data_IF_039087399088
#
_entry.id   IF_039087399088
#
_cell.length_a   1.000
_cell.length_b   1.000
_cell.length_c   1.000
_cell.angle_alpha   90.00
_cell.angle_beta   90.00
_cell.angle_gamma   90.00
#
_symmetry.space_group_name_H-M   'P 1'
#
loop_
_entity.id
_entity.type
_entity.pdbx_description
1 polymer ?
#
# COMPACT_ATOMS: atom_id res chain seq x y z
N UNK A 1 3.85 -9.76 -14.36
CA UNK A 1 3.45 -9.38 -13.24
C UNK A 1 2.38 -8.49 -13.12
N UNK A 2 3.46 -7.35 -13.42
CA UNK A 2 2.86 -6.00 -12.92
C UNK A 2 1.14 -5.99 -14.09
N UNK A 3 1.09 -6.36 -15.58
CA UNK A 3 0.00 -6.05 -16.60
C UNK A 3 -1.18 -6.97 -14.74
N UNK A 4 -1.10 -8.21 -14.44
CA UNK A 4 -2.16 -8.73 -13.92
C UNK A 4 -2.70 -7.93 -12.30
N UNK A 5 -1.98 -7.31 -12.06
CA UNK A 5 -2.07 -6.29 -10.75
C UNK A 5 -2.98 -5.36 -11.51
N UNK A 6 -2.42 -4.25 -12.44
CA UNK A 6 -3.37 -3.26 -12.91
C UNK A 6 -4.81 -3.86 -13.32
N UNK A 7 -4.85 -5.57 -13.87
CA UNK A 7 -6.17 -5.53 -14.60
C UNK A 7 -6.71 -5.99 -12.97
N UNK A 8 -6.32 -6.57 -11.90
CA UNK A 8 -6.90 -6.34 -10.95
C UNK A 8 -7.44 -5.12 -9.77
N UNK A 9 -6.77 -4.00 -10.00
CA UNK A 9 -7.11 -2.85 -9.36
C UNK A 9 -8.43 -2.32 -10.49
N UNK A 10 -7.95 -2.47 -11.70
CA UNK A 10 -9.15 -2.17 -12.47
C UNK A 10 -10.64 -2.79 -12.59
N UNK A 11 -10.42 -3.96 -12.49
CA UNK A 11 -11.68 -4.76 -12.41
C UNK A 11 -12.29 -4.33 -11.10
N UNK A 12 -11.50 -4.10 -9.77
CA UNK A 12 -12.38 -3.66 -8.73
C UNK A 12 -12.91 -2.21 -8.57
N UNK A 13 -11.89 -1.68 -9.27
CA UNK A 13 -12.17 0.03 -9.76
C UNK A 13 -13.83 0.28 -10.75
N UNK A 14 -13.67 -1.09 -11.68
CA UNK A 14 -15.28 -0.96 -12.66
C UNK A 14 -16.24 -2.02 -11.77
N UNK A 15 -16.28 -2.43 -10.88
CA UNK A 15 -17.28 -3.34 -10.23
C UNK A 15 -17.91 -2.47 -8.88
N UNK A 16 -16.57 -1.46 -7.75
CA UNK A 16 -16.79 -1.10 -6.69
C UNK A 16 -17.42 0.29 -6.70
N UNK A 17 -16.68 1.06 -7.65
CA UNK A 17 -17.08 2.58 -8.04
C UNK A 17 -18.30 2.77 -8.38
N UNK A 18 -19.00 2.29 -9.93
CA UNK A 18 -20.20 2.71 -10.11
C UNK A 18 -21.30 2.30 -8.81
N UNK A 19 -21.00 0.95 -8.49
CA UNK A 19 -21.76 0.36 -7.15
C UNK A 19 -22.26 1.32 -6.50
N UNK A 20 -20.85 1.82 -5.46
CA UNK A 20 -21.33 2.70 -4.45
C UNK A 20 -21.78 4.60 -5.58
N UNK A 21 -21.15 4.91 -6.26
CA UNK A 21 -21.85 6.08 -7.04
C UNK A 21 -23.11 5.88 -6.93
N UNK A 22 -23.50 4.87 -7.48
CA UNK A 22 -24.91 4.59 -7.28
C UNK A 22 -25.64 4.56 -6.27
N UNK A 23 -25.42 4.33 -5.10
CA UNK A 23 -25.46 4.28 -3.56
C UNK A 23 -25.79 6.04 -2.90
N UNK A 24 -24.91 6.74 -3.48
CA UNK A 24 -24.59 7.87 -2.78
C UNK A 24 -23.23 7.79 -2.00
N UNK A 25 -23.13 6.56 -1.65
CA UNK A 25 -21.84 6.40 -0.21
C UNK A 25 -20.98 6.75 -0.29
N UNK A 26 -20.85 7.90 -1.15
CA UNK A 26 -19.39 8.77 -0.97
C UNK A 26 -18.31 8.03 0.35
N UNK A 27 -19.05 8.30 1.51
CA UNK A 27 -17.89 8.40 2.46
C UNK A 27 -17.13 6.65 2.09
N UNK A 28 -17.87 5.88 2.08
CA UNK A 28 -17.50 4.28 1.63
C UNK A 28 -16.68 4.75 0.19
N UNK A 29 -16.95 5.53 -0.61
CA UNK A 29 -15.70 5.38 -1.49
C UNK A 29 -14.34 5.75 -1.34
N UNK A 30 -14.70 7.05 -0.61
CA UNK A 30 -12.94 7.51 -0.53
C UNK A 30 -12.50 6.42 0.76
N UNK A 31 -13.39 5.83 1.42
CA UNK A 31 -12.11 4.80 2.43
C UNK A 31 -12.07 3.69 1.37
N UNK A 32 -12.69 3.03 0.34
CA UNK A 32 -12.22 2.17 -0.41
C UNK A 32 -11.04 2.78 -1.18
N UNK A 33 -11.30 3.83 -1.54
CA UNK A 33 -10.25 4.53 -2.09
C UNK A 33 -9.32 4.82 -1.95
N UNK A 34 -8.74 4.88 -0.51
CA UNK A 34 -7.67 5.12 0.16
C UNK A 34 -7.08 3.75 0.39
N UNK A 35 -7.71 2.48 0.53
CA UNK A 35 -7.55 1.41 0.55
C UNK A 35 -6.92 0.57 -0.23
N UNK A 36 -6.83 1.11 -1.59
CA UNK A 36 -6.84 0.84 -2.77
C UNK A 36 -5.54 1.91 -3.26
N UNK A 37 -5.60 2.90 -2.32
CA UNK A 37 -4.22 4.11 -3.10
C UNK A 37 -3.32 3.45 -1.86
N UNK A 38 -3.38 2.62 -1.08
CA UNK A 38 -2.32 1.94 0.25
C UNK A 38 -1.63 0.55 -0.66
N UNK A 39 -2.76 0.30 -1.50
CA UNK A 39 -2.51 -1.30 -1.90
C UNK A 39 -1.38 -1.05 -3.58
N UNK A 40 -2.13 0.55 -3.98
CA UNK A 40 -0.96 0.26 -4.91
C UNK A 40 0.42 0.72 -4.48
N UNK A 41 0.45 1.55 -3.89
CA UNK A 41 1.17 2.67 -3.64
C UNK A 41 2.34 1.17 -2.47
N UNK A 42 2.11 0.30 -2.58
CA UNK A 42 3.15 -0.96 -1.74
C UNK A 42 3.41 -1.72 -3.14
N UNK A 43 2.51 -2.18 -3.41
CA UNK A 43 2.50 -3.09 -5.07
C UNK A 43 3.43 -2.86 -6.16
N UNK A 44 2.69 -1.23 -6.38
CA UNK A 44 3.57 -0.65 -7.41
C UNK A 44 5.28 -0.99 -7.64
N UNK A 45 5.92 -0.18 -6.62
CA UNK A 45 7.65 0.25 -5.94
C UNK A 45 7.36 -1.46 -6.06
N UNK A 46 7.20 -2.64 -5.50
CA UNK A 46 7.36 -3.62 -4.56
C UNK A 46 7.38 -4.76 -6.26
N UNK A 47 6.74 -4.67 -7.15
CA UNK A 47 6.25 -5.16 -8.53
C UNK A 47 7.21 -4.25 -9.30
N UNK A 48 7.80 -3.25 -9.25
CA UNK A 48 8.97 -2.76 -10.24
C UNK A 48 10.61 -3.21 -10.00
N UNK A 49 10.34 -3.61 -8.49
CA UNK A 49 11.85 -4.42 -7.71
C UNK A 49 12.43 -2.97 -7.17
N UNK A 50 11.81 -2.01 -7.23
CA UNK A 50 12.23 -0.72 -6.23
C UNK A 50 12.37 -1.28 -4.98
N UNK A 51 13.84 -1.43 -4.43
CA UNK A 51 14.01 -1.99 -3.12
C UNK A 51 13.51 -1.10 -1.90
N UNK A 52 12.39 -1.37 -1.65
CA UNK A 52 11.85 -0.85 -0.46
C UNK A 52 12.65 -1.26 0.84
N UNK A 53 12.66 -0.50 1.59
CA UNK A 53 14.00 -0.53 2.44
C UNK A 53 13.31 -0.83 3.77
N UNK A 54 14.00 -2.49 3.76
CA UNK A 54 13.58 -3.79 4.05
C UNK A 54 13.45 -3.12 5.78
N UNK A 55 11.81 -3.48 5.98
CA UNK A 55 11.51 -3.36 7.49
C UNK A 55 12.72 -3.69 8.23
N UNK A 56 13.54 -5.04 8.14
CA UNK A 56 14.54 -4.79 8.83
C UNK A 56 15.91 -3.86 9.25
N UNK A 57 15.91 -3.09 7.88
CA UNK A 57 16.77 -2.04 8.04
C UNK A 57 16.05 -0.96 8.86
N UNK A 58 14.65 -0.60 8.81
CA UNK A 58 14.29 0.40 9.53
C UNK A 58 14.35 -0.09 10.80
N UNK A 59 13.89 -1.15 11.03
CA UNK A 59 14.00 -1.75 12.97
C UNK A 59 15.35 -1.43 13.56
N UNK A 60 16.35 -2.02 12.49
CA UNK A 60 17.81 -1.57 12.46
C UNK A 60 18.00 -0.40 13.05
N UNK A 61 17.94 0.69 12.35
CA UNK A 61 18.22 1.85 12.71
C UNK A 61 17.39 2.69 13.60
N UNK A 62 16.44 2.14 14.10
CA UNK A 62 15.64 2.40 15.50
C UNK A 62 16.52 1.76 16.42
N UNK A 63 16.56 0.68 16.52
CA UNK A 63 17.60 -0.20 17.68
C UNK A 63 18.89 0.09 17.59
N UNK A 64 19.64 0.44 16.64
CA UNK A 64 20.68 0.69 16.80
C UNK A 64 21.30 1.50 17.85
N UNK A 65 20.81 3.17 18.02
CA UNK A 65 21.00 3.98 18.64
C UNK A 65 20.76 3.13 20.23
N UNK A 66 19.57 1.96 20.56
CA UNK A 66 19.22 2.22 21.94
C UNK A 66 20.46 0.91 22.20
N UNK A 67 21.12 -0.16 21.16
CA UNK A 67 21.73 -1.09 21.73
C UNK A 67 23.49 -0.17 21.28
N UNK A 68 23.66 0.35 21.09
CA UNK A 68 24.92 1.55 21.37
C UNK A 68 24.66 2.35 22.79
N UNK A 69 23.56 2.79 23.54
CA UNK A 69 23.37 3.47 24.78
C UNK A 69 22.98 2.08 25.95
N UNK A 70 23.58 1.11 25.46
CA UNK A 70 23.38 0.04 26.46
C UNK A 70 24.12 -0.82 26.82
N UNK A 71 25.67 -0.78 25.59
CA UNK A 71 26.46 -0.96 24.90
C UNK A 71 27.80 -0.34 25.78
N UNK A 72 27.51 0.86 26.18
CA UNK A 72 28.27 1.87 27.23
C UNK A 72 27.84 1.60 28.33
#
# INVERSE_FOLDING_TARGET
>A
MIVLLLMLFLGIILFEVPGLAKKQMWRELTAFSVYLWIGMALSIPLALGVDLPNPTQVIEALVKPLSEFLRK
#
